data_IF_884234449122
#
_entry.id   IF_884234449122
#
_cell.length_a   1.000
_cell.length_b   1.000
_cell.length_c   1.000
_cell.angle_alpha   90.00
_cell.angle_beta   90.00
_cell.angle_gamma   90.00
#
_symmetry.space_group_name_H-M   'P 1'
#
loop_
_entity.id
_entity.type
_entity.pdbx_description
1 polymer ?
#
# COMPACT_ATOMS: atom_id res chain seq x y z
N UNK A 1 -32.10 -15.20 -16.55
CA UNK A 1 -31.25 -16.23 -17.15
C UNK A 1 -29.90 -15.60 -17.54
N UNK A 2 -29.81 -14.32 -17.81
CA UNK A 2 -28.63 -13.23 -17.66
C UNK A 2 -28.42 -11.77 -17.10
N UNK A 3 -29.99 -11.45 -16.26
CA UNK A 3 -29.28 -11.17 -15.14
C UNK A 3 -29.55 -11.94 -13.84
N UNK A 4 -29.54 -13.20 -13.83
CA UNK A 4 -28.67 -13.75 -12.41
C UNK A 4 -27.31 -13.98 -12.77
N UNK A 5 -26.78 -14.03 -13.63
CA UNK A 5 -25.24 -14.08 -14.19
C UNK A 5 -24.66 -12.66 -14.01
N UNK A 6 -25.49 -11.57 -13.82
CA UNK A 6 -24.84 -10.40 -13.74
C UNK A 6 -24.76 -10.45 -11.57
N UNK A 7 -25.86 -10.75 -11.31
CA UNK A 7 -25.89 -10.81 -10.03
C UNK A 7 -25.11 -11.81 -8.62
N UNK A 8 -24.76 -12.65 -9.79
CA UNK A 8 -23.52 -13.54 -9.08
C UNK A 8 -22.50 -13.17 -9.79
N UNK A 9 -22.19 -12.29 -10.31
CA UNK A 9 -20.64 -11.53 -9.86
C UNK A 9 -20.79 -10.18 -9.53
N UNK A 10 -21.42 -10.00 -8.81
CA UNK A 10 -21.45 -8.74 -7.69
C UNK A 10 -21.85 -9.34 -6.11
N UNK A 11 -21.91 -10.84 -5.99
CA UNK A 11 -21.65 -11.84 -4.37
C UNK A 11 -20.54 -12.13 -4.48
N UNK A 12 -19.54 -12.00 -4.90
CA UNK A 12 -18.12 -12.56 -4.95
C UNK A 12 -17.22 -11.17 -4.50
N UNK A 13 -17.62 -10.13 -4.07
CA UNK A 13 -16.01 -9.33 -2.99
C UNK A 13 -16.41 -10.40 -1.95
N UNK A 14 -15.90 -10.94 -2.23
CA UNK A 14 -14.67 -11.88 -0.60
C UNK A 14 -14.08 -10.72 -0.13
N UNK A 15 -15.28 -9.87 1.15
CA UNK A 15 -14.50 -9.46 1.89
C UNK A 15 -12.77 -9.30 2.63
N UNK A 16 -12.08 -9.18 1.12
CA UNK A 16 -10.70 -9.57 1.24
C UNK A 16 -10.77 -9.06 2.68
N UNK A 17 -10.44 -9.32 3.78
CA UNK A 17 -9.59 -8.54 5.19
C UNK A 17 -8.64 -7.57 4.86
N UNK A 18 -8.24 -6.42 4.81
CA UNK A 18 -7.00 -5.87 4.67
C UNK A 18 -5.96 -6.20 5.29
N UNK A 19 -4.72 -6.20 4.87
CA UNK A 19 -3.95 -6.73 5.73
C UNK A 19 -2.71 -5.79 5.64
N UNK A 20 -2.85 -5.56 6.87
CA UNK A 20 -1.90 -3.76 7.19
C UNK A 20 -1.20 -4.51 8.57
N UNK A 21 0.34 -4.61 7.89
CA UNK A 21 1.66 -4.73 9.03
C UNK A 21 1.89 -3.26 9.10
N UNK A 22 1.94 -3.01 10.65
CA UNK A 22 2.65 -1.89 11.38
C UNK A 22 4.17 -2.41 11.55
N UNK A 23 5.47 -1.78 11.10
CA UNK A 23 7.22 -2.15 11.87
C UNK A 23 7.10 -0.81 12.28
N UNK A 24 6.96 -0.92 13.23
CA UNK A 24 7.32 -0.04 14.63
C UNK A 24 8.68 -0.32 15.13
N UNK A 25 9.49 0.67 15.34
CA UNK A 25 11.25 0.72 16.09
C UNK A 25 11.85 1.99 16.22
N UNK A 26 12.72 2.12 17.00
CA UNK A 26 13.72 2.90 16.95
C UNK A 26 14.32 3.94 15.93
N UNK A 27 14.52 4.99 15.50
CA UNK A 27 15.41 5.99 14.59
C UNK A 27 16.83 4.57 15.01
N UNK A 28 17.48 4.43 13.28
CA UNK A 28 18.43 3.39 13.34
C UNK A 28 18.42 2.38 13.55
N UNK A 29 16.74 1.72 14.02
CA UNK A 29 16.88 0.12 14.30
C UNK A 29 16.66 -1.04 13.43
N UNK A 30 17.59 -0.37 11.81
CA UNK A 30 17.17 -0.95 10.49
C UNK A 30 15.83 -1.02 9.70
N UNK A 31 15.09 -0.72 10.20
CA UNK A 31 13.59 -0.87 9.48
C UNK A 31 13.40 -0.87 7.73
N UNK A 32 14.13 0.15 7.15
CA UNK A 32 14.51 0.31 5.62
C UNK A 32 15.41 -0.94 5.05
N UNK A 33 16.25 -0.91 6.05
CA UNK A 33 17.02 -2.46 5.50
C UNK A 33 16.35 -3.41 5.61
N UNK A 34 15.74 -4.03 6.55
CA UNK A 34 14.96 -4.67 6.86
C UNK A 34 13.90 -5.01 5.62
N UNK A 35 13.12 -4.06 5.41
CA UNK A 35 12.37 -4.02 4.08
C UNK A 35 12.65 -3.55 2.82
N UNK A 36 14.02 -3.51 2.76
CA UNK A 36 14.54 -3.90 0.81
C UNK A 36 14.75 -5.32 1.33
N UNK A 37 15.61 -5.68 2.12
CA UNK A 37 15.82 -7.42 2.51
C UNK A 37 14.79 -8.03 2.04
N UNK A 38 13.38 -7.41 2.40
CA UNK A 38 12.14 -8.13 2.69
C UNK A 38 11.64 -8.06 0.91
N UNK A 39 11.57 -7.45 0.37
CA UNK A 39 11.07 -6.60 -0.88
C UNK A 39 11.95 -7.62 -2.24
N UNK A 40 13.41 -7.85 -1.79
CA UNK A 40 14.20 -8.65 -2.42
C UNK A 40 13.97 -10.52 -2.23
N UNK A 41 13.29 -10.54 -1.08
CA UNK A 41 13.31 -11.73 -0.90
C UNK A 41 11.56 -12.46 -1.34
N UNK A 42 10.87 -11.46 -1.18
CA UNK A 42 9.39 -11.45 -1.88
C UNK A 42 9.81 -11.49 -3.63
N UNK A 43 10.66 -11.03 -4.23
CA UNK A 43 11.23 -11.28 -5.65
C UNK A 43 11.23 -12.70 -6.32
N UNK A 44 12.47 -12.85 -5.42
CA UNK A 44 12.79 -14.13 -5.00
C UNK A 44 11.20 -15.23 -5.35
N UNK A 45 10.94 -15.22 -4.43
CA UNK A 45 9.11 -16.18 -4.51
C UNK A 45 8.44 -15.53 -5.31
N UNK A 46 8.49 -14.63 -5.82
CA UNK A 46 7.28 -14.23 -7.18
C UNK A 46 8.32 -14.67 -8.36
N UNK A 47 9.50 -14.74 -8.40
CA UNK A 47 9.69 -15.39 -9.95
C UNK A 47 10.09 -16.99 -9.86
N UNK A 48 9.70 -17.48 -8.38
CA UNK A 48 9.64 -19.08 -8.48
C UNK A 48 8.23 -19.61 -8.04
N UNK A 49 7.15 -18.73 -8.51
CA UNK A 49 6.11 -19.15 -8.89
C UNK A 49 4.99 -19.55 -7.47
N UNK A 50 5.83 -19.06 -6.37
CA UNK A 50 5.49 -19.20 -5.13
C UNK A 50 4.19 -18.37 -4.52
N UNK A 51 4.19 -17.34 -5.20
CA UNK A 51 3.55 -16.06 -4.61
C UNK A 51 2.67 -15.21 -6.14
N UNK A 52 1.84 -15.23 -6.43
CA UNK A 52 1.27 -13.69 -6.88
C UNK A 52 1.25 -12.42 -6.98
N UNK A 53 1.49 -12.10 -5.92
CA UNK A 53 1.71 -10.54 -5.07
C UNK A 53 3.09 -9.98 -5.79
N UNK A 54 3.27 -9.20 -6.64
CA UNK A 54 4.73 -8.14 -6.75
C UNK A 54 4.95 -7.40 -5.48
N UNK A 55 5.78 -7.57 -5.16
CA UNK A 55 6.63 -6.60 -4.05
C UNK A 55 6.86 -5.10 -4.93
N UNK A 56 6.84 -4.14 -4.00
CA UNK A 56 6.54 -2.99 -4.27
C UNK A 56 6.97 -1.78 -3.27
N UNK A 57 8.57 -1.85 -3.13
CA UNK A 57 9.10 -0.67 -2.24
C UNK A 57 8.72 0.91 -2.77
N UNK A 58 8.34 2.02 -1.92
CA UNK A 58 7.48 3.03 -1.84
C UNK A 58 8.14 4.00 -0.17
N UNK A 59 9.17 4.66 -0.69
CA UNK A 59 9.74 5.93 0.03
C UNK A 59 8.50 7.11 0.49
N UNK A 60 7.66 6.61 1.35
CA UNK A 60 6.82 7.69 1.99
C UNK A 60 7.47 9.08 1.74
N UNK A 61 8.72 9.59 2.27
CA UNK A 61 9.46 10.52 2.03
C UNK A 61 9.27 11.30 0.58
N UNK A 62 9.65 10.22 -0.23
CA UNK A 62 10.09 10.73 -2.03
C UNK A 62 8.56 10.92 -2.47
N UNK A 63 7.49 10.44 -2.33
CA UNK A 63 6.45 10.52 -3.03
C UNK A 63 5.39 11.50 -2.23
N UNK A 64 5.11 11.79 -0.78
CA UNK A 64 3.79 11.88 -0.55
C UNK A 64 3.84 13.21 -0.62
N UNK A 65 2.81 13.97 -0.51
CA UNK A 65 2.57 15.02 -1.21
C UNK A 65 0.99 15.63 -0.60
N UNK A 66 0.72 16.83 0.59
CA UNK A 66 -0.12 17.19 1.39
C UNK A 66 -1.02 17.76 0.25
N UNK A 67 -1.05 17.85 -1.46
CA UNK A 67 -2.10 18.10 -2.32
C UNK A 67 -2.52 17.12 -2.81
N UNK A 68 -2.09 16.02 -2.91
CA UNK A 68 -2.30 14.92 -3.72
C UNK A 68 -1.93 13.33 -2.85
N UNK A 69 -2.45 13.39 -1.66
CA UNK A 69 -2.22 12.04 -0.75
C UNK A 69 -2.70 10.93 -1.57
N UNK A 70 -3.75 10.72 -1.85
CA UNK A 70 -4.41 9.80 -2.55
C UNK A 70 -3.64 8.95 -4.32
N UNK A 71 -2.74 10.13 -4.76
CA UNK A 71 -2.03 9.62 -5.65
C UNK A 71 -0.11 9.03 -4.99
N UNK A 72 0.18 9.11 -4.44
CA UNK A 72 1.02 8.36 -3.58
C UNK A 72 1.25 7.19 -4.31
N UNK A 73 0.37 6.23 -4.25
CA UNK A 73 0.97 4.78 -4.82
C UNK A 73 1.38 4.93 -6.12
N UNK A 74 -0.13 5.88 -6.97
CA UNK A 74 0.00 6.14 -8.68
C UNK A 74 1.32 6.40 -8.70
N UNK A 75 1.84 7.58 -8.10
CA UNK A 75 3.45 8.24 -8.19
C UNK A 75 4.20 7.31 -8.58
N UNK A 76 4.22 6.69 -7.07
CA UNK A 76 5.67 5.63 -7.19
C UNK A 76 5.51 5.41 -8.03
N UNK A 77 4.54 4.10 -8.78
CA UNK A 77 4.23 3.34 -9.78
C UNK A 77 4.94 3.68 -10.80
N UNK A 78 4.26 5.05 -11.25
CA UNK A 78 4.84 5.79 -12.48
C UNK A 78 6.10 5.51 -12.47
N UNK A 79 6.71 6.88 -11.38
CA UNK A 79 8.67 6.79 -11.49
C UNK A 79 9.04 5.31 -11.43
N UNK A 80 8.76 4.22 -11.52
CA UNK A 80 9.36 2.90 -11.99
C UNK A 80 8.82 2.55 -13.52
N UNK A 81 8.42 3.61 -14.34
CA UNK A 81 8.10 3.53 -15.38
C UNK A 81 7.01 2.90 -15.87
N UNK A 82 5.78 2.67 -15.19
CA UNK A 82 4.76 2.33 -15.34
C UNK A 82 3.53 3.23 -15.98
N UNK A 83 2.95 3.32 -17.04
CA UNK A 83 1.89 4.54 -17.71
C UNK A 83 1.23 4.12 -17.11
N UNK A 84 0.53 5.47 -17.13
CA UNK A 84 -0.75 5.52 -17.03
C UNK A 84 -1.99 4.94 -17.33
N UNK A 85 -1.76 5.02 -18.56
CA UNK A 85 -2.57 4.39 -19.79
C UNK A 85 -2.79 2.95 -18.63
N UNK A 86 -1.94 1.98 -18.14
CA UNK A 86 -1.86 1.18 -18.12
C UNK A 86 -2.43 0.86 -16.31
N UNK A 87 -2.65 2.01 -15.77
CA UNK A 87 -2.93 2.07 -14.23
C UNK A 87 -4.21 1.19 -13.83
N UNK A 88 -5.25 1.46 -15.29
CA UNK A 88 -6.40 0.51 -14.47
C UNK A 88 -6.88 -0.75 -14.57
N UNK A 89 -5.80 -1.30 -15.61
CA UNK A 89 -5.58 -2.52 -16.33
C UNK A 89 -4.63 -3.29 -14.70
N UNK A 90 -3.70 -2.49 -14.57
CA UNK A 90 -2.95 -2.73 -13.32
C UNK A 90 -3.81 -2.82 -11.89
N UNK A 91 -4.58 -1.95 -11.62
CA UNK A 91 -5.08 -2.28 -10.27
C UNK A 91 -6.43 -2.95 -10.31
N UNK A 92 -6.42 -3.30 -11.02
CA UNK A 92 -7.88 -4.82 -11.78
C UNK A 92 -7.08 -6.09 -11.57
N UNK A 93 -5.97 -6.36 -12.29
CA UNK A 93 -5.58 -7.26 -12.55
C UNK A 93 -4.46 -8.17 -11.83
N UNK A 94 -3.69 -6.90 -11.16
CA UNK A 94 -2.36 -7.45 -10.15
C UNK A 94 -2.55 -7.14 -8.82
N UNK A 95 -1.83 -8.24 -7.95
CA UNK A 95 -2.15 -8.46 -6.42
C UNK A 95 -0.31 -7.87 -6.49
N UNK A 96 -0.13 -7.11 -5.02
CA UNK A 96 1.06 -6.27 -4.36
C UNK A 96 1.05 -6.54 -3.24
N UNK A 97 2.40 -6.65 -2.91
CA UNK A 97 2.50 -5.99 -1.24
C UNK A 97 3.55 -5.07 -1.33
N UNK A 98 2.85 -3.86 -0.95
CA UNK A 98 2.84 -2.33 -0.89
C UNK A 98 3.93 -2.06 0.74
N UNK A 99 4.86 -1.92 0.75
CA UNK A 99 6.37 -1.75 1.29
C UNK A 99 6.39 -0.38 1.55
N UNK A 100 5.78 0.48 2.15
CA UNK A 100 5.78 1.91 2.58
C UNK A 100 6.69 2.32 3.99
N UNK A 101 7.81 3.01 3.28
CA UNK A 101 8.58 2.89 4.59
C UNK A 101 9.20 4.62 4.50
N UNK A 102 8.70 4.93 6.16
CA UNK A 102 9.34 6.06 6.16
C UNK A 102 7.80 6.79 6.67
N UNK A 103 6.93 6.64 7.47
CA UNK A 103 5.39 7.55 7.94
C UNK A 103 5.99 8.06 8.69
N UNK A 104 7.05 7.94 9.67
CA UNK A 104 6.81 8.78 10.52
C UNK A 104 7.58 10.33 9.95
N UNK A 105 8.11 10.05 8.91
CA UNK A 105 9.08 11.40 8.34
C UNK A 105 7.96 12.19 7.73
N UNK A 106 6.77 12.11 7.20
CA UNK A 106 5.93 12.40 6.90
C UNK A 106 4.65 13.01 7.72
N UNK A 107 4.84 12.44 9.06
CA UNK A 107 4.02 12.26 9.65
C UNK A 107 3.29 14.21 10.63
N UNK A 108 4.24 14.99 10.66
CA UNK A 108 3.69 16.44 10.87
C UNK A 108 2.85 16.74 9.43
N UNK A 109 3.47 16.59 8.55
CA UNK A 109 2.06 17.37 7.30
C UNK A 109 0.99 16.46 6.67
N UNK A 110 1.22 15.09 7.15
CA UNK A 110 -0.04 13.90 7.17
C UNK A 110 -1.28 14.48 8.38
N UNK A 111 -0.66 14.99 9.78
CA UNK A 111 -1.29 14.92 10.99
C UNK A 111 -2.35 17.05 10.58
N UNK A 112 -2.11 17.57 9.43
CA UNK A 112 -2.30 18.77 9.34
C UNK A 112 -3.49 18.70 8.91
N UNK A 113 -3.65 17.27 7.87
CA UNK A 113 -4.79 17.24 6.90
C UNK A 113 -5.51 16.37 7.65
N UNK A 114 -6.56 17.36 7.87
CA UNK A 114 -7.86 17.00 8.83
C UNK A 114 -9.22 15.93 8.09
N UNK A 115 -8.93 15.57 6.92
CA UNK A 115 -10.15 15.42 6.14
C UNK A 115 -11.10 13.57 5.77
N UNK A 116 -9.31 12.99 6.29
CA UNK A 116 -9.36 11.39 6.15
C UNK A 116 -9.15 11.34 7.57
N UNK A 117 -8.91 10.19 8.62
CA UNK A 117 -8.59 9.82 9.83
C UNK A 117 -7.76 8.65 9.32
N UNK A 118 -7.83 7.55 8.44
CA UNK A 118 -6.56 6.86 8.40
C UNK A 118 -6.41 6.82 6.96
N UNK A 119 -4.98 6.42 7.08
CA UNK A 119 -4.10 6.01 6.29
C UNK A 119 -4.33 5.27 4.86
N UNK A 120 -5.11 4.19 5.26
CA UNK A 120 -5.46 3.83 4.19
C UNK A 120 -6.44 4.05 3.26
N UNK A 121 -7.65 4.65 3.73
CA UNK A 121 -8.44 5.36 2.78
C UNK A 121 -7.64 6.69 2.56
N UNK A 122 -6.88 7.70 2.83
CA UNK A 122 -6.06 8.56 2.66
C UNK A 122 -5.29 8.65 1.59
N UNK A 123 -4.79 7.44 1.58
CA UNK A 123 -3.50 6.91 0.09
C UNK A 123 -4.57 5.83 -0.88
N UNK A 124 -6.17 6.17 -0.97
CA UNK A 124 -6.76 5.54 -1.90
C UNK A 124 -5.95 4.14 -1.65
N UNK A 125 -6.19 2.96 -0.72
CA UNK A 125 -5.34 1.57 -0.90
C UNK A 125 -6.43 0.87 -1.04
N UNK A 126 -7.55 0.70 -0.99
CA UNK A 126 -8.93 0.43 -1.25
C UNK A 126 -9.13 0.36 -2.97
N UNK A 127 -8.22 0.77 -3.47
CA UNK A 127 -8.37 0.32 -5.15
C UNK A 127 -7.17 -0.41 -5.47
N UNK A 128 -6.28 -0.72 -4.55
CA UNK A 128 -5.29 -1.73 -5.01
C UNK A 128 -5.66 -3.16 -3.99
N UNK A 129 -6.05 -4.35 -5.01
CA UNK A 129 -5.64 -5.70 -4.73
C UNK A 129 -4.21 -5.41 -3.84
N UNK A 130 -3.95 -5.37 -2.50
CA UNK A 130 -2.63 -5.14 -1.74
C UNK A 130 -2.84 -5.45 -0.41
N UNK A 131 -1.06 -6.14 -0.30
CA UNK A 131 -1.09 -6.16 1.19
C UNK A 131 -0.50 -5.03 1.85
N UNK A 132 -0.46 -4.50 2.69
CA UNK A 132 0.49 -3.69 3.21
C UNK A 132 1.27 -3.72 4.23
N UNK A 133 2.57 -3.26 4.07
CA UNK A 133 3.77 -3.17 5.21
C UNK A 133 3.83 -1.75 5.43
N UNK A 134 3.67 -1.09 6.33
CA UNK A 134 3.96 0.44 6.90
C UNK A 134 5.06 0.48 8.00
N UNK A 135 6.12 0.89 7.50
CA UNK A 135 7.27 1.48 8.75
C UNK A 135 7.02 2.50 9.65
N UNK A 136 7.21 2.83 10.48
CA UNK A 136 7.34 4.04 11.70
C UNK A 136 7.95 3.90 12.92
N UNK A 137 8.02 5.15 13.61
CA UNK A 137 8.92 5.27 14.64
C UNK A 137 8.02 4.84 15.47
N UNK A 138 8.60 4.18 16.58
CA UNK A 138 7.42 3.99 17.91
C UNK A 138 6.50 4.77 18.05
N UNK A 139 5.07 4.62 18.79
CA UNK A 139 4.01 5.10 18.92
C UNK A 139 3.78 6.32 18.32
N UNK A 140 3.79 6.38 16.55
CA UNK A 140 3.34 7.54 16.06
C UNK A 140 2.39 6.71 14.94
N UNK A 141 2.54 5.65 14.98
CA UNK A 141 1.23 5.18 14.36
C UNK A 141 0.47 3.79 15.71
N UNK A 142 -1.02 4.23 15.92
CA UNK A 142 -1.59 2.94 17.15
C UNK A 142 -2.14 2.31 16.09
N UNK A 143 -3.04 1.24 16.68
CA UNK A 143 -4.21 0.38 16.14
C UNK A 143 -5.34 0.92 15.35
N UNK A 144 -5.70 1.98 16.29
CA UNK A 144 -6.63 2.52 15.69
C UNK A 144 -6.71 3.76 14.54
N UNK A 145 -5.37 3.98 14.67
CA UNK A 145 -5.17 5.10 13.12
C UNK A 145 -5.28 3.74 11.75
N UNK A 146 -5.56 2.72 12.09
CA UNK A 146 -5.30 1.78 10.99
C UNK A 146 -6.69 1.43 10.69
N UNK A 147 -7.78 1.15 11.92
CA UNK A 147 -9.10 0.66 11.77
C UNK A 147 -9.98 1.79 10.38
N UNK A 148 -11.01 1.07 9.43
CA UNK A 148 -11.90 1.67 9.31
C UNK A 148 -13.15 1.97 9.54
#
# INVERSE_FOLDING_TARGET
MIEEKEKEKEEKKTEQQQQVIVLQGKSGAGKSLFCRHLEEALWETYVNGSTTFIPVYISLPKYYNELNEKQVISQALQMKNINKEMMDVIRENISFVFILDGFDEIFDRYDKNNNERYFYDRFNLNEWNAKIIVTCRSHVLNDEDIQH
#
